data_IF_490159080957
#
_entry.id   IF_490159080957
#
_cell.length_a   1.000
_cell.length_b   1.000
_cell.length_c   1.000
_cell.angle_alpha   90.00
_cell.angle_beta   90.00
_cell.angle_gamma   90.00
#
_symmetry.space_group_name_H-M   'P 1'
#
loop_
_entity.id
_entity.type
_entity.pdbx_description
1 polymer ?
#
# COMPACT_ATOMS: atom_id res chain seq x y z
N UNK A 1 -20.41 4.62 3.27
CA UNK A 1 -19.05 4.59 3.01
C UNK A 1 -18.80 5.01 1.55
N UNK A 2 -17.37 5.76 0.95
CA UNK A 2 -16.91 6.10 -0.34
C UNK A 2 -15.05 6.09 -0.10
N UNK A 3 -14.78 5.51 -1.30
CA UNK A 3 -13.23 5.61 -1.67
C UNK A 3 -12.83 5.88 -2.80
N UNK A 4 -11.76 6.73 -2.89
CA UNK A 4 -11.34 7.29 -3.74
C UNK A 4 -9.54 6.48 -3.84
N UNK A 5 -9.29 5.86 -4.84
CA UNK A 5 -8.20 4.76 -5.21
C UNK A 5 -7.36 5.96 -6.24
N UNK A 6 -5.98 5.93 -6.09
CA UNK A 6 -5.59 6.23 -6.85
C UNK A 6 -4.04 5.23 -6.88
N UNK A 7 -4.07 4.47 -7.70
CA UNK A 7 -2.96 3.12 -7.64
C UNK A 7 -2.18 3.09 -8.64
N UNK A 8 -1.04 2.01 -8.56
CA UNK A 8 -0.41 1.72 -9.91
C UNK A 8 -1.08 1.23 -10.95
N UNK A 9 -2.57 0.90 -11.20
CA UNK A 9 -3.58 0.49 -11.84
C UNK A 9 -4.18 1.75 -12.58
N UNK A 10 -3.87 2.76 -11.72
CA UNK A 10 -4.37 3.64 -12.44
C UNK A 10 -3.57 5.24 -12.98
N UNK A 11 -2.43 5.13 -12.36
CA UNK A 11 -1.38 6.11 -12.37
C UNK A 11 -0.10 5.72 -12.78
N UNK A 12 1.07 6.00 -13.00
CA UNK A 12 2.49 5.86 -13.30
C UNK A 12 2.81 6.43 -11.44
N UNK A 13 4.00 5.96 -11.50
CA UNK A 13 5.00 6.19 -10.42
C UNK A 13 5.11 7.59 -10.01
N UNK A 14 5.25 8.04 -10.94
CA UNK A 14 5.87 10.03 -10.84
C UNK A 14 4.84 10.56 -10.76
N UNK A 15 3.27 10.11 -10.90
CA UNK A 15 1.96 10.53 -10.77
C UNK A 15 2.03 10.02 -8.83
N UNK A 16 1.52 8.80 -8.79
CA UNK A 16 1.61 8.51 -7.83
C UNK A 16 2.33 9.27 -6.34
N UNK A 17 3.35 9.92 -6.77
CA UNK A 17 4.60 10.45 -6.31
C UNK A 17 3.90 11.91 -5.56
N UNK A 18 2.78 12.33 -6.28
CA UNK A 18 2.74 13.87 -6.15
C UNK A 18 1.29 13.48 -4.67
N UNK A 19 0.67 12.21 -4.66
CA UNK A 19 -0.15 12.03 -3.50
C UNK A 19 -0.15 11.30 -2.60
N UNK A 20 1.26 11.10 -2.51
CA UNK A 20 2.10 10.67 -1.39
C UNK A 20 2.28 11.11 -0.39
N UNK A 21 2.15 10.98 0.74
CA UNK A 21 2.43 11.74 2.04
C UNK A 21 3.50 11.21 3.23
N UNK A 22 4.82 12.50 3.02
CA UNK A 22 6.03 11.91 3.60
C UNK A 22 5.75 10.90 4.96
N UNK A 23 6.72 10.35 5.17
CA UNK A 23 7.09 9.79 6.62
C UNK A 23 7.62 10.44 7.54
N UNK A 24 7.97 10.38 8.63
CA UNK A 24 8.19 11.28 9.99
C UNK A 24 6.73 12.27 10.24
N UNK A 25 7.55 13.55 11.34
CA UNK A 25 6.68 13.95 12.03
C UNK A 25 5.66 15.21 10.70
N UNK A 26 6.72 15.93 9.23
CA UNK A 26 5.89 16.42 8.71
C UNK A 26 4.59 15.84 7.97
N UNK A 27 5.00 14.28 7.70
CA UNK A 27 3.22 13.65 7.36
C UNK A 27 2.74 13.45 8.01
N UNK A 28 2.73 13.12 9.18
CA UNK A 28 1.94 13.19 10.28
C UNK A 28 1.21 14.64 10.25
N UNK A 29 1.78 15.87 10.65
CA UNK A 29 1.03 17.07 10.21
C UNK A 29 0.35 17.33 9.47
N UNK A 30 0.92 16.92 8.41
CA UNK A 30 -0.38 16.64 6.76
C UNK A 30 -0.91 16.02 6.50
N UNK A 31 -0.58 14.55 7.08
CA UNK A 31 -1.93 13.85 6.93
C UNK A 31 -3.25 14.04 7.98
N UNK A 32 -2.40 14.05 9.57
CA UNK A 32 -4.03 15.36 10.20
C UNK A 32 -4.40 16.28 9.78
N UNK A 33 -3.69 17.50 8.83
CA UNK A 33 -4.43 18.46 8.27
C UNK A 33 -5.48 17.80 7.04
N UNK A 34 -5.06 17.08 6.41
CA UNK A 34 -5.80 16.75 5.15
C UNK A 34 -7.69 15.97 5.84
N UNK A 35 -6.93 14.87 6.98
CA UNK A 35 -8.11 14.63 7.45
C UNK A 35 -9.02 14.89 8.38
N UNK A 36 -8.83 16.35 8.81
CA UNK A 36 -9.42 17.31 9.79
C UNK A 36 -10.34 17.96 8.20
N UNK A 37 -9.84 18.43 7.22
CA UNK A 37 -11.04 18.66 6.38
C UNK A 37 -11.59 17.50 5.38
N UNK A 38 -11.36 16.60 5.41
CA UNK A 38 -12.21 15.01 4.98
C UNK A 38 -13.43 14.55 5.32
N UNK A 39 -13.19 14.86 7.17
CA UNK A 39 -13.91 14.47 8.30
C UNK A 39 -13.82 12.89 8.57
N UNK A 40 -15.04 12.71 8.66
CA UNK A 40 -15.01 10.96 9.08
C UNK A 40 -14.33 10.28 8.02
N UNK A 41 -13.22 9.82 7.96
CA UNK A 41 -12.13 9.64 7.15
C UNK A 41 -11.10 8.39 7.40
N UNK A 42 -10.54 7.54 6.81
CA UNK A 42 -9.15 6.92 6.68
C UNK A 42 -8.53 7.30 5.04
N UNK A 43 -7.31 7.43 5.76
CA UNK A 43 -6.26 7.65 4.51
C UNK A 43 -5.29 6.68 4.69
N UNK A 44 -4.99 6.25 3.50
CA UNK A 44 -3.56 4.77 3.56
C UNK A 44 -3.41 5.32 2.45
N UNK A 45 -2.30 5.22 2.48
CA UNK A 45 -0.50 5.95 1.49
C UNK A 45 0.25 5.16 1.93
N UNK A 46 1.14 4.55 0.76
CA UNK A 46 1.67 3.76 0.24
C UNK A 46 2.52 4.11 -0.81
N UNK A 47 3.61 3.16 -1.03
CA UNK A 47 4.31 3.48 -2.59
C UNK A 47 3.81 3.21 -3.84
N UNK A 48 2.67 2.69 -3.56
CA UNK A 48 1.72 1.66 -4.77
C UNK A 48 0.66 2.70 -4.60
N UNK A 49 -0.09 3.14 -4.02
CA UNK A 49 -1.05 2.99 -3.80
C UNK A 49 -1.58 4.51 -2.97
N UNK A 50 -2.20 5.77 -3.04
CA UNK A 50 -3.42 7.01 -2.08
C UNK A 50 -5.05 6.51 -1.94
N UNK A 51 -5.32 5.90 -1.26
CA UNK A 51 -6.72 5.94 -0.81
C UNK A 51 -7.72 6.73 0.23
N UNK A 52 -8.16 7.08 0.22
CA UNK A 52 -9.18 7.60 1.06
C UNK A 52 -10.96 7.16 1.04
N UNK A 53 -10.59 6.49 2.16
CA UNK A 53 -12.25 6.11 2.91
C UNK A 53 -12.64 7.12 3.54
N UNK A 54 -14.29 7.67 3.40
CA UNK A 54 -14.83 8.59 3.58
C UNK A 54 -16.13 7.66 4.24
N UNK A 55 -17.13 8.57 5.38
CA UNK A 55 -17.77 7.39 5.74
C UNK A 55 -19.15 8.35 5.19
N UNK A 56 -20.40 7.43 5.01
CA UNK A 56 -21.92 8.38 4.71
C UNK A 56 -21.15 8.41 2.57
N UNK A 57 -22.30 9.13 2.62
CA UNK A 57 -22.44 9.48 0.77
C UNK A 57 -21.84 10.95 0.84
N UNK A 58 -21.11 11.07 -0.80
CA UNK A 58 -21.40 12.54 -1.31
C UNK A 58 -19.86 13.30 -0.75
N UNK A 59 -19.28 12.35 -0.64
CA UNK A 59 -17.81 13.35 -0.16
C UNK A 59 -16.90 12.91 -1.41
N UNK A 60 -17.04 12.71 -2.45
CA UNK A 60 -16.40 12.33 -3.68
C UNK A 60 -16.02 13.98 -3.85
N UNK A 61 -16.97 14.77 -4.07
CA UNK A 61 -16.10 16.46 -4.49
C UNK A 61 -15.21 16.86 -3.38
N UNK A 62 -15.33 16.53 -2.28
CA UNK A 62 -14.56 17.29 -0.93
C UNK A 62 -13.12 16.82 -1.30
N UNK A 63 -13.19 15.12 -1.05
CA UNK A 63 -12.00 13.97 -1.72
C UNK A 63 -10.83 14.53 -2.75
N UNK A 64 -11.67 14.81 -3.73
CA UNK A 64 -10.92 14.98 -5.22
C UNK A 64 -10.46 16.49 -5.24
N UNK A 65 -10.92 17.69 -4.66
CA UNK A 65 -10.64 18.50 -4.41
C UNK A 65 -9.41 18.81 -3.22
N UNK A 66 -9.42 17.98 -2.30
CA UNK A 66 -8.11 18.03 -1.46
C UNK A 66 -7.09 17.23 -1.99
N UNK A 67 -7.41 15.98 -2.87
CA UNK A 67 -6.11 15.50 -3.87
C UNK A 67 -5.65 16.45 -4.75
N UNK A 68 -6.50 17.68 -5.04
CA UNK A 68 -6.26 18.13 -6.27
C UNK A 68 -5.10 19.15 -5.57
N UNK A 69 -5.92 19.68 -4.56
CA UNK A 69 -4.93 20.59 -3.31
C UNK A 69 -3.27 19.47 -3.09
N UNK A 70 -2.90 18.32 -2.33
CA UNK A 70 -2.11 17.73 -1.96
C UNK A 70 -1.25 17.60 -3.33
N UNK A 71 -1.71 17.17 -4.45
CA UNK A 71 -0.92 16.87 -5.71
C UNK A 71 -0.41 17.61 -6.41
N UNK A 72 -1.14 19.28 -6.04
CA UNK A 72 -0.84 20.25 -7.30
C UNK A 72 -1.29 19.67 -8.48
N UNK A 73 -2.12 18.92 -9.19
CA UNK A 73 -3.24 18.65 -10.36
C UNK A 73 -4.53 19.34 -10.80
N UNK A 74 -4.84 19.51 -11.70
CA UNK A 74 -6.05 20.33 -11.98
C UNK A 74 -6.95 19.19 -11.50
N UNK A 75 -8.27 19.88 -11.01
CA UNK A 75 -9.13 18.40 -10.84
C UNK A 75 -9.98 17.63 -11.91
N UNK A 76 -9.92 18.08 -13.22
CA UNK A 76 -10.22 17.46 -14.11
C UNK A 76 -9.31 16.20 -14.51
N UNK A 77 -7.79 16.31 -14.10
CA UNK A 77 -6.99 15.41 -14.02
C UNK A 77 -6.93 14.19 -12.99
N UNK A 78 -7.24 14.80 -11.66
CA UNK A 78 -7.64 14.23 -11.10
C UNK A 78 -8.56 13.35 -10.92
N UNK A 79 -9.67 13.36 -11.49
CA UNK A 79 -11.23 12.64 -11.13
C UNK A 79 -10.61 11.59 -12.43
N UNK A 80 -9.76 12.12 -13.90
CA UNK A 80 -9.25 11.02 -14.95
C UNK A 80 -8.86 10.17 -14.42
N UNK A 81 -7.73 9.80 -13.18
CA UNK A 81 -6.86 8.61 -12.66
C UNK A 81 -7.55 8.01 -11.23
N UNK A 82 -8.22 8.92 -10.95
CA UNK A 82 -8.97 8.62 -9.50
C UNK A 82 -9.81 7.25 -9.76
N UNK A 83 -10.14 5.99 -9.01
CA UNK A 83 -10.86 5.13 -8.90
C UNK A 83 -12.08 5.38 -7.89
N UNK A 84 -13.02 5.37 -8.45
CA UNK A 84 -14.17 5.62 -7.43
C UNK A 84 -14.96 4.55 -6.75
N UNK A 85 -15.62 4.28 -5.35
CA UNK A 85 -16.14 2.89 -4.88
C UNK A 85 -17.23 3.79 -4.03
N UNK A 86 -18.19 2.99 -4.18
CA UNK A 86 -19.21 3.80 -2.98
C UNK A 86 -20.37 2.43 -2.50
N UNK A 87 -20.69 2.66 -1.56
CA UNK A 87 -21.49 1.24 -0.73
C UNK A 87 -20.41 -0.08 -0.30
N UNK A 88 -21.05 -1.48 -0.89
CA UNK A 88 -20.36 -2.00 -1.20
C UNK A 88 -19.76 -2.67 -1.70
N UNK A 89 -19.12 -1.95 -2.70
CA UNK A 89 -18.39 -1.93 -3.30
C UNK A 89 -16.90 -1.29 -3.21
N UNK A 90 -17.08 -0.21 -1.81
CA UNK A 90 -16.03 0.54 -1.27
C UNK A 90 -15.36 -0.58 -0.26
N UNK A 91 -16.64 -1.31 0.49
CA UNK A 91 -16.34 -2.18 1.43
C UNK A 91 -15.40 -3.85 0.69
N UNK A 92 -15.56 -4.06 -0.66
CA UNK A 92 -15.25 -4.71 -1.50
C UNK A 92 -13.60 -5.06 -1.92
N UNK A 93 -13.97 -3.22 -2.05
CA UNK A 93 -12.31 -2.90 -2.54
C UNK A 93 -11.21 -2.77 -1.12
N UNK A 94 -11.89 -2.34 -0.14
CA UNK A 94 -10.89 -2.62 1.15
C UNK A 94 -10.54 -4.12 1.47
N UNK A 95 -11.77 -4.73 1.81
CA UNK A 95 -10.85 -6.15 1.65
C UNK A 95 -10.31 -6.76 1.05
N UNK A 96 -10.32 -6.72 -0.70
CA UNK A 96 -9.23 -7.35 -1.30
C UNK A 96 -8.15 -6.27 -1.16
N UNK A 97 -7.70 -5.04 -0.95
CA UNK A 97 -6.54 -4.04 -0.48
C UNK A 97 -6.09 -5.21 0.57
N UNK A 98 -6.62 -4.98 1.92
CA UNK A 98 -6.36 -5.67 3.18
C UNK A 98 -5.78 -7.58 3.23
N UNK A 99 -6.46 -7.96 2.23
CA UNK A 99 -6.03 -9.38 1.46
C UNK A 99 -4.58 -9.03 0.96
N UNK A 100 -4.22 -8.17 0.10
CA UNK A 100 -2.83 -8.33 -0.65
C UNK A 100 -3.66 -8.80 -2.09
N UNK A 101 -4.64 -8.48 -2.14
CA UNK A 101 -5.71 -9.00 -3.24
C UNK A 101 -5.35 -8.37 -4.70
N UNK A 102 -4.97 -7.12 -4.18
CA UNK A 102 -4.99 -5.83 -4.70
C UNK A 102 -3.50 -5.22 -5.01
N UNK A 103 -2.81 -6.13 -4.50
CA UNK A 103 -1.09 -5.47 -4.26
C UNK A 103 -0.26 -5.76 -5.41
N UNK A 104 0.67 -5.07 -6.16
CA UNK A 104 1.22 -5.67 -6.93
C UNK A 104 1.99 -6.79 -7.11
N UNK A 105 2.37 -7.48 -5.84
CA UNK A 105 2.58 -9.03 -5.43
C UNK A 105 1.55 -9.59 -4.76
N UNK A 106 0.67 -10.26 -5.20
CA UNK A 106 -0.11 -10.78 -4.74
C UNK A 106 0.24 -11.26 -3.61
N UNK A 107 -0.55 -11.24 -2.47
CA UNK A 107 -0.73 -11.94 -0.87
C UNK A 107 0.60 -11.55 -0.33
N UNK A 108 1.22 -10.66 -0.42
CA UNK A 108 1.80 -9.57 0.34
C UNK A 108 1.32 -9.41 1.84
N UNK A 109 2.69 -9.57 2.94
CA UNK A 109 1.75 -9.12 4.00
C UNK A 109 1.74 -7.83 4.70
N UNK A 110 2.52 -6.75 3.88
CA UNK A 110 2.72 -5.09 4.42
C UNK A 110 1.35 -4.73 4.28
N UNK A 111 1.10 -4.92 3.26
CA UNK A 111 -0.38 -4.07 3.11
C UNK A 111 -1.42 -4.01 4.20
N UNK A 112 -1.41 -5.31 4.73
CA UNK A 112 -2.01 -5.54 5.85
C UNK A 112 -1.51 -4.86 7.35
N UNK A 113 -0.37 -4.66 7.40
CA UNK A 113 0.41 -3.54 8.47
C UNK A 113 -0.42 -2.16 8.13
N UNK A 114 -0.11 -1.64 7.08
CA UNK A 114 0.00 -0.74 6.49
C UNK A 114 -1.91 0.01 6.45
N UNK A 115 -2.34 -0.75 6.11
CA UNK A 115 -4.17 -0.80 6.50
C UNK A 115 -4.56 -0.66 7.86
N UNK A 116 -3.92 -1.46 9.02
CA UNK A 116 -4.36 -1.09 10.28
C UNK A 116 -3.42 -0.26 10.80
N UNK A 117 -2.49 0.11 10.58
CA UNK A 117 -1.55 1.49 11.08
C UNK A 117 -2.33 2.79 10.46
N UNK A 118 -2.98 2.72 9.50
CA UNK A 118 -3.78 3.91 8.75
C UNK A 118 -5.07 4.17 9.41
N UNK A 119 -5.88 3.00 9.76
CA UNK A 119 -7.25 2.75 10.43
C UNK A 119 -6.73 3.42 12.13
N UNK A 120 -5.60 2.97 12.35
CA UNK A 120 -5.57 3.46 14.25
C UNK A 120 -4.97 4.70 13.71
N UNK A 121 -4.37 5.45 12.97
CA UNK A 121 -4.21 6.65 13.16
C UNK A 121 -5.30 7.66 13.06
N UNK A 122 -6.20 7.55 11.98
CA UNK A 122 -7.98 8.46 11.88
C UNK A 122 -8.34 7.80 13.21
N UNK A 123 -8.61 5.97 13.81
CA UNK A 123 -9.29 6.26 15.02
C UNK A 123 -8.67 6.90 16.50
N UNK A 124 -7.39 6.87 16.60
CA UNK A 124 -6.98 7.73 18.42
C UNK A 124 -7.43 8.92 17.87
N UNK A 125 -7.92 10.00 16.71
CA UNK A 125 -7.95 11.07 16.47
C UNK A 125 -8.83 11.29 16.32
N UNK A 126 -10.12 10.50 16.55
CA UNK A 126 -11.91 10.38 16.66
C UNK A 126 -12.44 10.55 15.25
N UNK A 127 -11.86 10.45 13.99
CA UNK A 127 -12.10 10.34 12.71
C UNK A 127 -12.72 8.72 11.99
N UNK A 128 -12.78 8.07 12.83
CA UNK A 128 -13.59 7.10 12.72
C UNK A 128 -14.52 7.02 13.42
N UNK A 129 -15.96 6.95 12.92
CA UNK A 129 -17.47 6.77 13.06
C UNK A 129 -17.68 5.19 13.72
N UNK A 130 -19.02 5.08 13.42
CA UNK A 130 -19.20 3.61 13.74
C UNK A 130 -18.83 2.86 12.23
N UNK A 131 -19.07 3.63 11.02
CA UNK A 131 -19.40 3.03 9.61
C UNK A 131 -18.08 2.10 9.45
N UNK A 132 -16.98 3.12 9.71
CA UNK A 132 -15.19 3.41 8.90
C UNK A 132 -14.44 1.63 10.27
N UNK A 133 -15.25 2.14 11.99
CA UNK A 133 -14.67 1.23 12.95
C UNK A 133 -14.93 -0.52 12.40
N UNK A 134 -16.26 -0.33 11.86
CA UNK A 134 -17.29 -1.81 11.40
C UNK A 134 -16.34 -2.60 9.82
N UNK A 135 -16.27 -1.72 9.09
CA UNK A 135 -15.44 -2.06 8.06
C UNK A 135 -14.15 -2.22 8.13
N UNK A 136 -13.37 -1.15 8.70
CA UNK A 136 -12.44 -2.01 9.15
C UNK A 136 -11.82 -2.83 9.58
N UNK A 137 -12.20 -2.88 10.83
CA UNK A 137 -12.06 -4.19 11.90
C UNK A 137 -12.36 -5.19 10.73
N UNK A 138 -13.67 -5.21 10.15
CA UNK A 138 -14.19 -6.80 9.24
C UNK A 138 -13.00 -7.03 8.19
N UNK A 139 -12.42 -5.93 7.64
CA UNK A 139 -11.16 -6.24 6.68
C UNK A 139 -10.38 -7.15 7.33
N UNK A 140 -9.78 -6.21 8.78
CA UNK A 140 -8.38 -6.74 9.20
C UNK A 140 -8.94 -8.15 9.96
N UNK A 141 -9.73 -8.80 9.96
CA UNK A 141 -10.26 -9.85 10.60
C UNK A 141 -10.51 -10.47 9.83
N UNK A 142 -11.02 -10.28 8.84
CA UNK A 142 -11.20 -11.28 7.41
C UNK A 142 -9.79 -11.66 6.44
N UNK A 143 -8.69 -10.37 6.54
CA UNK A 143 -7.39 -10.85 5.82
C UNK A 143 -6.75 -11.79 6.63
N UNK A 144 -6.76 -11.80 8.10
CA UNK A 144 -5.69 -12.67 8.71
C UNK A 144 -6.15 -13.95 8.80
N UNK A 145 -8.04 -14.39 8.74
CA UNK A 145 -8.56 -15.74 8.73
C UNK A 145 -8.26 -15.41 7.19
N UNK A 146 -7.97 -15.34 6.12
CA UNK A 146 -7.60 -15.88 4.76
C UNK A 146 -6.09 -15.92 4.77
N UNK A 147 -5.12 -14.97 5.22
CA UNK A 147 -4.26 -15.52 5.54
C UNK A 147 -3.49 -16.41 6.25
N UNK A 148 -4.70 -17.09 7.65
CA UNK A 148 -4.22 -18.34 8.14
C UNK A 148 -4.65 -19.46 7.64
N UNK A 149 -5.69 -19.43 6.72
CA UNK A 149 -6.80 -20.76 6.25
C UNK A 149 -6.36 -20.83 4.66
N UNK A 150 -5.60 -19.92 4.00
CA UNK A 150 -4.89 -20.19 2.67
C UNK A 150 -3.90 -20.33 2.64
N UNK A 151 -3.03 -20.47 1.45
CA UNK A 151 -1.66 -20.43 0.89
C UNK A 151 -1.23 -19.28 0.55
N UNK A 152 -2.62 -18.26 0.82
CA UNK A 152 -2.45 -16.98 0.02
C UNK A 152 -1.29 -16.07 0.54
N UNK A 153 -0.69 -16.74 1.51
CA UNK A 153 0.48 -16.15 2.47
C UNK A 153 1.79 -17.02 2.34
N UNK A 154 1.64 -17.70 1.94
CA UNK A 154 3.01 -18.87 1.72
C UNK A 154 3.75 -18.65 0.83
N UNK A 155 3.00 -17.85 -0.25
CA UNK A 155 3.56 -17.65 -1.60
C UNK A 155 4.02 -16.23 -1.95
N UNK A 156 4.03 -15.57 -0.51
CA UNK A 156 4.49 -13.93 -0.61
C UNK A 156 5.93 -13.98 -0.41
N UNK A 157 6.50 -13.76 -1.46
CA UNK A 157 7.72 -13.77 -1.70
C UNK A 157 8.32 -12.00 -2.47
N UNK A 158 8.97 -11.42 -1.03
CA UNK A 158 9.07 -10.12 -1.83
C UNK A 158 9.52 -9.81 -3.08
N UNK A 159 9.43 -8.53 -3.19
CA UNK A 159 9.56 -8.03 -4.61
C UNK A 159 11.16 -8.21 -5.18
N UNK A 160 11.96 -8.33 -3.90
CA UNK A 160 13.52 -8.38 -3.63
C UNK A 160 13.92 -10.45 -4.61
N UNK A 161 12.86 -10.94 -3.54
CA UNK A 161 13.05 -12.68 -4.01
C UNK A 161 12.64 -12.28 -5.30
N UNK A 162 11.80 -12.05 -5.77
CA UNK A 162 10.82 -12.18 -7.25
C UNK A 162 12.00 -11.69 -7.95
N UNK A 163 12.69 -10.38 -7.96
CA UNK A 163 13.71 -10.23 -8.90
C UNK A 163 14.69 -11.15 -9.11
N UNK A 164 15.37 -11.31 -7.94
CA UNK A 164 16.37 -11.98 -7.42
C UNK A 164 16.12 -13.43 -8.24
N UNK A 165 14.60 -14.21 -8.35
CA UNK A 165 14.49 -15.30 -9.15
C UNK A 165 14.77 -15.12 -10.79
N UNK A 166 14.07 -13.93 -10.95
CA UNK A 166 14.01 -13.56 -12.68
C UNK A 166 15.03 -13.06 -13.10
N UNK A 167 16.36 -12.51 -12.16
CA UNK A 167 17.75 -12.47 -12.67
C UNK A 167 17.88 -14.39 -12.83
N UNK A 168 18.11 -14.84 -11.85
CA UNK A 168 18.61 -16.35 -11.98
C UNK A 168 18.36 -16.75 -13.52
N UNK A 169 16.96 -16.87 -13.54
CA UNK A 169 16.26 -17.25 -14.80
C UNK A 169 16.50 -16.72 -16.03
N UNK A 170 17.19 -15.70 -16.13
CA UNK A 170 17.49 -14.99 -16.94
C UNK A 170 18.74 -15.42 -17.49
N UNK A 171 19.84 -15.08 -16.37
CA UNK A 171 21.03 -15.74 -16.62
C UNK A 171 21.08 -16.97 -16.91
N UNK A 172 20.75 -17.96 -16.29
CA UNK A 172 20.38 -19.16 -17.03
C UNK A 172 20.28 -19.28 -18.37
N UNK A 173 19.28 -18.46 -19.04
CA UNK A 173 18.58 -18.45 -20.25
C UNK A 173 20.16 -18.27 -21.18
N UNK A 174 20.69 -17.22 -20.95
CA UNK A 174 21.29 -16.52 -21.73
C UNK A 174 23.08 -17.22 -21.69
N UNK A 175 23.14 -18.39 -20.83
CA UNK A 175 24.15 -19.49 -20.98
C UNK A 175 25.13 -18.74 -20.02
N UNK A 176 24.78 -17.62 -19.34
CA UNK A 176 26.09 -16.97 -18.44
C UNK A 176 25.96 -17.84 -17.34
N UNK A 177 27.31 -18.49 -17.18
CA UNK A 177 27.25 -19.44 -15.60
C UNK A 177 26.92 -18.37 -14.87
N UNK A 178 25.66 -18.75 -13.75
CA UNK A 178 25.12 -17.83 -12.99
C UNK A 178 26.12 -18.02 -12.14
N UNK A 179 27.27 -17.39 -10.86
CA UNK A 179 27.78 -17.47 -10.06
C UNK A 179 27.05 -18.23 -9.03
N UNK A 180 27.56 -19.44 -8.85
CA UNK A 180 26.91 -20.19 -7.00
C UNK A 180 26.75 -19.22 -6.46
N UNK A 181 25.39 -19.85 -5.81
CA UNK A 181 25.63 -18.85 -4.14
C UNK A 181 26.37 -19.10 -3.29
N UNK A 182 27.21 -19.61 -3.62
CA UNK A 182 28.38 -20.07 -2.84
C UNK A 182 29.63 -19.09 -3.15
N UNK A 183 29.09 -18.43 -4.08
CA UNK A 183 30.59 -17.57 -4.51
C UNK A 183 30.74 -16.09 -3.80
N UNK A 184 29.59 -16.07 -2.52
CA UNK A 184 29.72 -14.66 -1.71
C UNK A 184 29.98 -15.44 0.01
N UNK A 185 31.58 -15.59 0.06
CA UNK A 185 32.10 -16.05 1.42
C UNK A 185 33.18 -16.95 1.73
N UNK A 186 34.57 -16.49 0.59
CA UNK A 186 35.59 -16.97 1.51
C UNK A 186 36.67 -15.94 0.98
N UNK A 187 36.59 -14.92 1.76
CA UNK A 187 37.89 -14.41 1.57
C UNK A 187 38.89 -15.10 2.53
N UNK A 188 39.75 -15.66 2.20
CA UNK A 188 40.97 -16.43 2.88
C UNK A 188 41.81 -15.59 3.28
N UNK A 189 41.78 -14.92 4.74
CA UNK A 189 42.71 -14.29 5.36
C UNK A 189 44.22 -15.78 5.89
N UNK A 190 44.65 -15.54 4.90
CA UNK A 190 45.90 -16.31 4.98
C UNK A 190 46.98 -15.14 5.17
N UNK A 191 46.92 -14.50 6.70
CA UNK A 191 47.78 -14.54 7.61
C UNK A 191 49.05 -15.47 8.19
N UNK A 192 49.89 -16.26 7.68
CA UNK A 192 50.93 -16.24 8.53
C UNK A 192 51.63 -15.81 9.23
N UNK A 193 52.04 -15.88 10.98
CA UNK A 193 52.58 -15.29 11.43
C UNK A 193 53.39 -16.49 11.90
N UNK A 194 55.01 -16.56 11.61
CA UNK A 194 55.77 -17.38 11.94
C UNK A 194 56.56 -16.94 13.26
N UNK A 195 57.58 -17.14 14.05
CA UNK A 195 57.54 -17.54 15.39
C UNK A 195 57.82 -16.21 16.00
#
# INVERSE_FOLDING_TARGET
MECISISFRSAPEETRKRFAFPAGETGIKEREAFLERAGEAVLLSTCNRTEVYAAGEGSFGRLEELLSEKSGMADTEVKRIARRFAGEKACAHLYRVACGMDSMVVGEDEILGQVRTAYLFSAERGLCGYELNAVFQGALACAKKIKTETLLSKTSVSVATLACAEIFRFAKLCGKAAASPDGFGAAEADGEVEP
#
